data_IF_666258016190
#
_entry.id   IF_666258016190
#
_cell.length_a   1.000
_cell.length_b   1.000
_cell.length_c   1.000
_cell.angle_alpha   90.00
_cell.angle_beta   90.00
_cell.angle_gamma   90.00
#
_symmetry.space_group_name_H-M   'P 1'
#
loop_
_entity.id
_entity.type
_entity.pdbx_description
1 polymer ?
#
# COMPACT_ATOMS: atom_id res chain seq x y z
N UNK A 1 8.56 4.34 -26.64
CA UNK A 1 9.12 3.41 -25.71
C UNK A 1 9.21 4.15 -24.36
N UNK A 2 8.81 5.35 -24.35
CA UNK A 2 8.98 6.19 -22.75
C UNK A 2 7.71 5.79 -22.26
N UNK A 3 6.63 6.09 -23.31
CA UNK A 3 5.58 5.38 -22.21
C UNK A 3 5.32 3.85 -21.57
N UNK A 4 6.11 3.09 -21.70
CA UNK A 4 5.88 1.93 -21.44
C UNK A 4 7.28 1.77 -20.06
N UNK A 5 7.76 3.09 -20.04
CA UNK A 5 9.06 2.93 -18.91
C UNK A 5 8.13 3.75 -17.92
N UNK A 6 6.90 4.50 -18.20
CA UNK A 6 5.96 4.83 -17.04
C UNK A 6 5.39 4.08 -16.36
N UNK A 7 4.18 3.14 -17.60
CA UNK A 7 3.18 2.28 -17.25
C UNK A 7 4.13 1.29 -16.11
N UNK A 8 5.10 0.23 -16.17
CA UNK A 8 6.44 -0.01 -15.40
C UNK A 8 6.49 0.30 -14.52
N UNK A 9 6.61 1.63 -14.38
CA UNK A 9 7.03 2.50 -13.00
C UNK A 9 6.06 2.82 -12.28
N UNK A 10 4.68 2.89 -12.63
CA UNK A 10 3.82 3.36 -12.41
C UNK A 10 3.16 2.14 -11.85
N UNK A 11 3.11 0.79 -12.64
CA UNK A 11 2.32 -0.60 -11.88
C UNK A 11 3.89 -1.26 -10.54
N UNK A 12 4.91 -0.78 -10.54
CA UNK A 12 5.74 -1.20 -9.50
C UNK A 12 5.52 -0.39 -8.13
N UNK A 13 5.17 0.68 -8.81
CA UNK A 13 5.09 1.99 -7.38
C UNK A 13 3.49 2.08 -6.65
N UNK A 14 2.54 1.94 -7.40
CA UNK A 14 1.38 1.16 -6.89
C UNK A 14 0.91 0.16 -6.58
N UNK A 15 1.98 -1.17 -6.85
CA UNK A 15 1.96 -2.45 -6.22
C UNK A 15 2.32 -1.98 -4.92
N UNK A 16 3.17 -1.49 -4.63
CA UNK A 16 2.99 -1.34 -2.61
C UNK A 16 2.10 -0.95 -1.76
N UNK A 17 1.86 -2.08 -0.96
CA UNK A 17 0.48 -2.26 -0.06
C UNK A 17 1.40 -0.44 0.94
N UNK A 18 0.86 0.54 0.36
CA UNK A 18 1.47 1.71 1.33
C UNK A 18 0.75 1.79 2.54
N UNK A 19 -0.28 0.95 3.11
CA UNK A 19 -1.50 0.72 4.57
C UNK A 19 -0.63 0.18 4.95
N UNK A 20 0.08 -1.06 4.61
CA UNK A 20 0.76 -1.77 5.90
C UNK A 20 2.25 -1.17 5.88
N UNK A 21 3.33 -0.25 4.56
CA UNK A 21 4.30 0.75 5.10
C UNK A 21 3.95 1.29 6.51
N UNK A 22 3.19 2.57 6.17
CA UNK A 22 2.45 3.23 6.92
C UNK A 22 2.43 3.00 8.14
N UNK A 23 1.64 2.16 8.61
CA UNK A 23 1.49 1.32 9.70
C UNK A 23 2.33 0.74 10.78
N UNK A 24 3.28 0.22 9.45
CA UNK A 24 4.27 -0.41 10.31
C UNK A 24 5.88 0.98 10.64
N UNK A 25 5.59 2.01 9.72
CA UNK A 25 6.28 3.31 9.75
C UNK A 25 6.29 3.91 11.30
N UNK A 26 5.01 3.73 11.56
CA UNK A 26 3.81 4.76 12.30
C UNK A 26 3.91 3.82 13.63
N UNK A 27 3.95 2.55 14.09
CA UNK A 27 3.95 1.54 15.12
C UNK A 27 2.88 1.01 14.82
N UNK A 28 1.85 1.26 13.78
CA UNK A 28 0.67 1.04 14.42
C UNK A 28 0.16 -0.90 13.74
N UNK A 29 -0.59 -1.31 15.00
CA UNK A 29 -0.62 -2.22 14.39
C UNK A 29 -1.00 -3.20 12.53
N UNK A 30 -0.30 -4.64 12.21
CA UNK A 30 -0.71 -4.61 10.61
C UNK A 30 -2.13 -4.56 10.53
N UNK A 31 -2.38 -3.84 9.41
CA UNK A 31 -4.17 -3.92 8.69
C UNK A 31 -4.37 -4.97 8.17
N UNK A 32 -4.05 -5.97 8.25
CA UNK A 32 -4.55 -7.28 7.98
C UNK A 32 -5.39 -8.15 8.77
N UNK A 33 -5.25 -8.00 10.51
CA UNK A 33 -5.20 -8.09 11.68
C UNK A 33 -6.37 -8.18 12.43
N UNK A 34 -7.41 -6.37 11.85
CA UNK A 34 -8.28 -6.02 12.44
C UNK A 34 -9.06 -5.54 11.22
N UNK A 35 -10.17 -4.76 11.44
CA UNK A 35 -11.44 -4.31 10.75
C UNK A 35 -11.80 -5.31 9.94
N UNK A 36 -12.05 -4.83 8.49
CA UNK A 36 -12.06 -5.40 7.32
C UNK A 36 -11.42 -6.45 6.69
N UNK A 37 -9.80 -6.49 7.47
CA UNK A 37 -8.34 -7.04 7.31
C UNK A 37 -8.41 -6.09 5.43
N UNK A 38 -8.52 -5.36 4.63
CA UNK A 38 -8.21 -5.16 3.46
C UNK A 38 -6.81 -3.90 3.54
N UNK A 39 -6.10 -3.92 3.38
CA UNK A 39 -5.17 -3.16 3.43
C UNK A 39 -5.13 -1.89 2.76
N UNK A 40 -6.26 -1.10 3.00
CA UNK A 40 -6.75 0.32 2.65
C UNK A 40 -6.25 1.30 3.29
N UNK A 41 -6.80 2.25 2.80
CA UNK A 41 -6.86 3.69 3.86
C UNK A 41 -7.80 3.46 4.51
N UNK A 42 -9.01 3.19 4.65
CA UNK A 42 -10.51 2.84 5.69
C UNK A 42 -10.33 1.93 6.43
N UNK A 43 -9.56 0.88 6.59
CA UNK A 43 -9.08 -0.02 7.26
C UNK A 43 -7.67 0.20 8.52
N UNK A 44 -7.21 1.55 7.96
CA UNK A 44 -5.82 1.95 8.79
C UNK A 44 -6.41 2.96 9.94
N UNK A 45 -7.36 3.87 9.29
CA UNK A 45 -8.04 4.84 10.00
C UNK A 45 -8.36 4.61 11.38
#
# INVERSE_FOLDING_TARGET
>A
MTTLLFIAAAYLLGSLSFAVIVSRAMGLPDPRSFGSGNPGATNVL
#
